data_IF_139449550826
#
_entry.id   IF_139449550826
#
_cell.length_a   1.000
_cell.length_b   1.000
_cell.length_c   1.000
_cell.angle_alpha   90.00
_cell.angle_beta   90.00
_cell.angle_gamma   90.00
#
_symmetry.space_group_name_H-M   'P 1'
#
loop_
_entity.id
_entity.type
_entity.pdbx_description
1 polymer ?
#
# COMPACT_ATOMS: atom_id res chain seq x y z
N UNK A 1 -28.43 1.71 -15.22
CA UNK A 1 -27.57 0.96 -14.19
C UNK A 1 -26.12 1.50 -14.54
N UNK A 2 -25.92 2.31 -13.85
CA UNK A 2 -24.37 3.19 -14.46
C UNK A 2 -23.36 2.74 -13.42
N UNK A 3 -22.77 1.82 -13.72
CA UNK A 3 -21.15 1.45 -13.33
C UNK A 3 -20.65 2.21 -12.38
N UNK A 4 -20.16 2.09 -10.81
CA UNK A 4 -19.28 3.20 -10.29
C UNK A 4 -17.69 3.02 -11.21
N UNK A 5 -17.46 4.40 -10.74
CA UNK A 5 -16.20 4.26 -11.82
C UNK A 5 -15.35 3.13 -10.66
N UNK A 6 -13.56 3.11 -10.98
CA UNK A 6 -12.75 2.15 -10.76
C UNK A 6 -12.23 2.95 -9.61
N UNK A 7 -12.59 2.31 -8.45
CA UNK A 7 -11.71 2.59 -7.50
C UNK A 7 -10.42 2.30 -7.57
N UNK A 8 -9.06 3.14 -7.53
CA UNK A 8 -8.22 3.19 -6.82
C UNK A 8 -7.96 1.82 -6.11
N UNK A 9 -6.38 1.16 -6.49
CA UNK A 9 -6.30 -0.02 -5.47
C UNK A 9 -5.74 0.82 -3.96
N UNK A 10 -5.95 -0.13 -3.10
CA UNK A 10 -5.60 0.48 -1.85
C UNK A 10 -3.99 1.15 -1.54
N UNK A 11 -3.09 0.41 -2.40
CA UNK A 11 -1.78 0.57 -2.16
C UNK A 11 -1.35 2.04 -3.13
N UNK A 12 -2.28 2.64 -4.08
CA UNK A 12 -2.23 4.11 -5.08
C UNK A 12 -2.95 5.00 -3.62
N UNK A 13 -3.42 4.28 -2.55
CA UNK A 13 -4.19 5.59 -2.19
C UNK A 13 -3.38 5.85 -0.88
N UNK A 14 -2.36 4.32 -0.58
CA UNK A 14 -1.09 4.80 0.34
C UNK A 14 0.52 5.44 -0.17
N UNK A 15 0.52 5.46 -1.38
CA UNK A 15 1.67 6.64 -1.75
C UNK A 15 1.47 7.42 -1.96
N UNK A 16 -0.26 8.27 -2.11
CA UNK A 16 -0.67 9.46 -2.39
C UNK A 16 -0.73 10.20 -1.11
N UNK A 17 -0.73 9.17 0.31
CA UNK A 17 -0.36 10.04 1.70
C UNK A 17 0.75 10.27 1.86
N UNK A 18 1.59 9.40 1.26
CA UNK A 18 2.96 9.55 1.53
C UNK A 18 3.66 10.59 0.62
N UNK A 19 3.55 10.76 -0.38
CA UNK A 19 3.75 12.14 -1.32
C UNK A 19 3.72 13.35 -0.58
N UNK A 20 1.64 13.35 -0.32
CA UNK A 20 1.13 14.31 0.76
C UNK A 20 1.98 15.05 1.82
N UNK A 21 1.94 14.05 2.51
CA UNK A 21 2.87 14.18 4.14
C UNK A 21 3.36 13.05 4.89
N UNK A 22 5.15 12.89 4.38
CA UNK A 22 5.95 11.73 4.37
C UNK A 22 5.92 11.44 5.78
N UNK A 23 5.84 12.59 6.83
CA UNK A 23 6.59 12.60 8.38
C UNK A 23 5.36 12.26 9.04
N UNK A 24 3.94 12.62 8.63
CA UNK A 24 2.78 12.45 9.22
C UNK A 24 2.60 10.77 10.02
N UNK A 25 2.28 10.28 10.99
CA UNK A 25 1.84 9.29 11.53
C UNK A 25 0.97 8.22 10.70
N UNK A 26 1.54 7.24 10.70
CA UNK A 26 0.79 6.40 10.05
C UNK A 26 -0.14 4.94 10.60
N UNK A 27 0.60 4.39 11.10
CA UNK A 27 0.70 2.87 12.13
C UNK A 27 1.51 3.14 13.75
N UNK A 28 0.54 2.91 14.64
CA UNK A 28 1.18 2.34 15.65
C UNK A 28 0.63 1.11 16.19
N UNK A 29 2.11 0.70 16.19
CA UNK A 29 1.38 -1.27 17.32
C UNK A 29 2.66 -1.02 18.11
N UNK A 30 2.27 -1.41 19.23
CA UNK A 30 3.60 -1.93 20.69
C UNK A 30 4.42 -0.38 21.12
N UNK A 31 3.72 0.91 21.44
CA UNK A 31 4.52 2.08 21.25
C UNK A 31 5.00 2.43 20.15
N UNK A 32 5.54 1.53 19.07
CA UNK A 32 6.33 1.95 17.66
C UNK A 32 5.13 2.81 16.81
N UNK A 33 5.80 4.23 16.39
CA UNK A 33 5.03 4.65 15.46
C UNK A 33 5.63 4.37 14.02
N UNK A 34 5.21 4.15 12.96
CA UNK A 34 6.01 4.38 11.54
C UNK A 34 4.80 5.82 10.90
N UNK A 35 6.08 6.58 9.79
CA UNK A 35 5.35 7.55 8.94
C UNK A 35 4.45 6.69 8.38
N UNK A 36 4.32 8.01 7.28
CA UNK A 36 3.29 7.42 5.80
C UNK A 36 4.42 6.98 5.05
N UNK A 37 5.74 7.91 4.96
CA UNK A 37 6.30 7.03 3.87
C UNK A 37 7.65 5.64 4.57
N UNK A 38 7.20 5.33 5.40
CA UNK A 38 8.17 3.96 5.72
C UNK A 38 6.86 3.28 5.53
N UNK A 39 5.94 3.73 5.76
CA UNK A 39 4.66 2.60 4.95
C UNK A 39 4.78 2.28 4.05
N UNK A 40 4.53 3.24 3.12
CA UNK A 40 4.38 2.73 1.54
C UNK A 40 6.01 2.17 1.15
N UNK A 41 7.22 2.37 1.90
CA UNK A 41 8.24 1.78 1.34
C UNK A 41 8.35 0.46 2.02
N UNK A 42 8.35 0.11 2.93
CA UNK A 42 7.51 -0.95 3.83
C UNK A 42 7.21 -2.14 2.72
N UNK A 43 5.48 -1.48 2.35
CA UNK A 43 4.34 -2.66 1.84
C UNK A 43 5.48 -2.40 0.47
N UNK A 44 5.90 -1.60 -0.33
CA UNK A 44 6.12 -1.87 -1.54
C UNK A 44 7.41 -2.51 -1.87
N UNK A 45 8.28 -2.50 -0.87
CA UNK A 45 8.86 -4.08 -1.04
C UNK A 45 8.59 -5.33 -0.46
N UNK A 46 7.47 -5.33 0.19
CA UNK A 46 6.73 -6.67 0.73
C UNK A 46 6.02 -7.02 -1.19
N UNK A 47 5.24 -6.56 -1.23
CA UNK A 47 4.68 -6.30 -2.85
C UNK A 47 5.66 -6.77 -3.58
N UNK A 48 7.26 -6.54 -3.91
CA UNK A 48 8.15 -6.92 -4.72
C UNK A 48 8.57 -8.36 -4.59
N UNK A 49 8.67 -8.48 -3.28
CA UNK A 49 9.01 -9.85 -2.46
C UNK A 49 7.88 -10.83 -3.28
N UNK A 50 6.59 -10.52 -3.02
CA UNK A 50 5.54 -11.69 -3.07
C UNK A 50 5.25 -11.47 -4.54
N UNK A 51 5.84 -10.25 -6.02
CA UNK A 51 5.29 -10.61 -7.13
C UNK A 51 5.32 -11.91 -7.60
N UNK A 52 6.57 -12.91 -7.07
CA UNK A 52 6.94 -14.19 -7.59
C UNK A 52 6.00 -15.14 -7.07
N UNK A 53 5.20 -14.89 -6.03
CA UNK A 53 4.33 -15.86 -5.40
C UNK A 53 2.25 -15.53 -5.95
N UNK A 54 2.08 -14.14 -6.40
CA UNK A 54 1.20 -13.86 -6.80
C UNK A 54 0.66 -14.35 -8.39
N UNK A 55 2.27 -15.06 -9.38
CA UNK A 55 1.73 -15.20 -10.36
C UNK A 55 1.01 -16.56 -10.66
N UNK A 56 1.20 -17.15 -9.20
CA UNK A 56 0.81 -19.13 -9.11
C UNK A 56 -0.97 -18.85 -8.85
N UNK A 57 -1.41 -18.06 -8.71
CA UNK A 57 -3.13 -17.82 -8.58
C UNK A 57 -3.45 -17.10 -9.71
N UNK A 58 -3.16 -16.54 -10.30
CA UNK A 58 -3.66 -16.00 -12.03
C UNK A 58 -3.78 -16.85 -13.35
N UNK A 59 -3.21 -18.24 -13.38
CA UNK A 59 -3.38 -19.31 -14.43
C UNK A 59 -4.00 -20.45 -13.98
N UNK A 60 -5.37 -20.16 -13.56
CA UNK A 60 -6.37 -21.49 -13.82
C UNK A 60 -7.91 -20.97 -14.14
#
# INVERSE_FOLDING_TARGET
MTQPEPVPPIGTQISRLAELAPDEPAVTCDGRTITRAELDASTNRLARAYAGVVSVLATT
#
